data_IF_986460361054
#
_entry.id   IF_986460361054
#
_cell.length_a   1.000
_cell.length_b   1.000
_cell.length_c   1.000
_cell.angle_alpha   90.00
_cell.angle_beta   90.00
_cell.angle_gamma   90.00
#
_symmetry.space_group_name_H-M   'P 1'
#
loop_
_entity.id
_entity.type
_entity.pdbx_description
1 polymer ?
#
# COMPACT_ATOMS: atom_id res chain seq x y z
N UNK A 1 3.23 15.06 6.99
CA UNK A 1 4.66 13.90 7.57
C UNK A 1 6.14 14.38 6.60
N UNK A 2 6.67 13.97 7.14
CA UNK A 2 8.23 14.00 6.13
C UNK A 2 8.21 13.05 4.98
N UNK A 3 8.86 13.78 4.23
CA UNK A 3 9.17 12.85 2.44
C UNK A 3 9.61 11.45 3.07
N UNK A 4 10.81 11.24 3.85
CA UNK A 4 11.14 10.02 4.46
C UNK A 4 10.33 8.84 5.09
N UNK A 5 9.55 9.12 5.70
CA UNK A 5 8.43 8.93 6.86
C UNK A 5 7.71 8.16 5.53
N UNK A 6 7.19 9.30 4.63
CA UNK A 6 6.33 8.58 3.29
C UNK A 6 6.67 7.78 2.47
N UNK A 7 7.82 7.64 2.34
CA UNK A 7 8.30 6.57 1.49
C UNK A 7 8.40 5.18 2.17
N UNK A 8 9.23 4.95 3.41
CA UNK A 8 9.08 4.19 4.77
C UNK A 8 7.70 3.66 4.83
N UNK A 9 6.62 4.20 4.68
CA UNK A 9 5.25 3.54 5.21
C UNK A 9 4.87 3.17 3.61
N UNK A 10 5.11 3.65 2.41
CA UNK A 10 4.80 3.47 1.56
C UNK A 10 5.31 1.68 0.73
N UNK A 11 7.05 1.95 1.38
CA UNK A 11 7.63 0.64 1.12
C UNK A 11 6.81 -0.58 2.19
N UNK A 12 6.83 -0.36 3.31
CA UNK A 12 5.87 -1.50 4.20
C UNK A 12 4.83 -1.42 3.97
N UNK A 13 3.59 -0.50 3.19
CA UNK A 13 2.86 -1.42 2.35
C UNK A 13 2.99 -1.89 1.29
N UNK A 14 4.12 -1.93 0.25
CA UNK A 14 4.25 -2.64 -0.74
C UNK A 14 4.77 -3.95 -0.49
N UNK A 15 5.73 -4.47 1.02
CA UNK A 15 5.78 -5.26 1.25
C UNK A 15 4.97 -6.10 2.20
N UNK A 16 4.34 -5.52 2.91
CA UNK A 16 3.22 -6.48 3.95
C UNK A 16 2.33 -6.69 3.12
N UNK A 17 1.87 -6.32 1.95
CA UNK A 17 0.04 -6.44 0.99
C UNK A 17 0.50 -7.17 -0.24
N UNK A 18 -0.11 -8.45 -0.54
CA UNK A 18 -0.36 -9.09 -1.52
C UNK A 18 -0.95 -8.01 -3.12
N UNK A 19 -1.09 -6.72 -3.35
CA UNK A 19 -1.52 -6.26 -3.74
C UNK A 19 -0.61 -5.95 -5.04
N UNK A 20 -1.73 -5.67 -6.55
CA UNK A 20 -0.52 -5.60 -7.51
C UNK A 20 -0.30 -4.01 -7.68
N UNK A 21 0.78 -3.64 -8.34
CA UNK A 21 1.08 -2.64 -9.20
C UNK A 21 0.01 -1.49 -9.65
N UNK A 22 -0.66 -2.36 -10.57
CA UNK A 22 -1.70 -1.88 -10.55
C UNK A 22 -3.19 -1.31 -10.39
N UNK A 23 -3.47 -2.18 -8.90
CA UNK A 23 -4.47 -1.65 -8.19
C UNK A 23 -4.10 -0.48 -7.37
N UNK A 24 -3.12 -0.25 -7.00
CA UNK A 24 -2.41 0.39 -5.59
C UNK A 24 -2.71 1.99 -7.14
N UNK A 25 -1.91 1.85 -8.31
CA UNK A 25 -1.42 2.91 -8.96
C UNK A 25 -3.11 3.58 -9.26
N UNK A 26 -4.06 2.89 -9.40
CA UNK A 26 -5.80 2.68 -9.72
C UNK A 26 -5.79 3.11 -8.74
N UNK A 27 -6.20 3.40 -7.18
CA UNK A 27 -6.39 3.53 -6.07
C UNK A 27 -6.15 4.98 -6.23
N UNK A 28 -4.43 5.20 -5.91
CA UNK A 28 -4.17 6.39 -6.34
C UNK A 28 -4.65 7.69 -6.94
N UNK A 29 -3.97 7.13 -8.80
CA UNK A 29 -5.76 7.61 -9.44
C UNK A 29 -6.84 8.32 -8.94
N UNK A 30 -7.64 7.14 -8.52
CA UNK A 30 -8.77 7.91 -8.27
C UNK A 30 -9.00 8.86 -7.13
N UNK A 31 -8.00 8.50 -5.56
CA UNK A 31 -7.90 9.73 -4.79
C UNK A 31 -7.35 10.58 -5.52
N UNK A 32 -6.91 10.91 -6.50
CA UNK A 32 -6.80 12.34 -7.09
C UNK A 32 -7.75 13.14 -8.21
N UNK A 33 -8.43 12.51 -8.23
CA UNK A 33 -10.09 12.43 -9.11
C UNK A 33 -10.02 11.97 -10.71
N UNK A 34 -9.05 11.23 -10.87
CA UNK A 34 -8.77 10.93 -12.16
C UNK A 34 -9.74 9.52 -12.74
N UNK A 35 -10.30 9.41 -13.84
CA UNK A 35 -10.84 8.47 -13.98
C UNK A 35 -9.95 7.33 -14.46
N UNK A 36 -10.62 5.74 -14.52
CA UNK A 36 -9.47 4.72 -14.72
C UNK A 36 -9.39 4.58 -16.50
N UNK A 37 -8.16 4.12 -16.73
CA UNK A 37 -7.99 4.36 -18.51
C UNK A 37 -7.68 3.19 -18.74
N UNK A 38 -7.58 2.57 -19.65
CA UNK A 38 -7.39 1.15 -20.07
C UNK A 38 -5.26 1.12 -20.05
N UNK A 39 -5.00 2.02 -20.01
CA UNK A 39 -3.12 2.41 -20.23
C UNK A 39 -2.67 1.89 -19.30
N UNK A 40 -3.57 2.07 -17.75
CA UNK A 40 -2.95 1.65 -16.36
C UNK A 40 -3.11 0.16 -16.20
N UNK A 41 -3.62 -0.55 -17.49
CA UNK A 41 -3.22 -2.09 -16.97
C UNK A 41 -1.75 -2.29 -16.93
N UNK A 42 -0.41 -1.32 -17.64
CA UNK A 42 0.65 -1.82 -17.50
C UNK A 42 1.15 -0.66 -16.40
N UNK A 43 0.73 -0.48 -15.38
CA UNK A 43 1.37 0.54 -14.40
C UNK A 43 2.78 -0.02 -13.80
N UNK A 44 3.53 0.42 -13.26
CA UNK A 44 4.57 -0.57 -12.42
C UNK A 44 4.73 0.21 -10.88
N UNK A 45 5.55 -1.04 -10.33
CA UNK A 45 5.69 -0.25 -8.81
C UNK A 45 6.00 0.77 -8.75
N UNK A 46 6.84 1.23 -9.59
CA UNK A 46 7.69 2.86 -9.41
C UNK A 46 6.52 3.77 -9.63
N UNK A 47 5.76 3.72 -10.70
CA UNK A 47 4.83 4.50 -10.88
C UNK A 47 3.92 4.29 -9.37
N UNK A 48 2.99 3.55 -8.64
CA UNK A 48 2.31 3.22 -7.68
C UNK A 48 2.96 4.09 -6.54
N UNK A 49 4.53 3.70 -6.21
CA UNK A 49 5.25 4.12 -5.22
C UNK A 49 5.10 5.73 -5.28
N UNK A 50 5.49 6.23 -5.95
CA UNK A 50 5.61 7.73 -6.22
C UNK A 50 4.33 8.40 -6.06
N UNK A 51 3.15 7.71 -6.73
CA UNK A 51 1.96 8.31 -6.48
C UNK A 51 1.38 7.98 -4.86
N UNK A 52 1.52 7.07 -4.36
CA UNK A 52 1.67 6.66 -2.99
C UNK A 52 2.36 7.48 -2.07
N UNK A 53 3.86 8.06 -1.68
CA UNK A 53 4.81 8.44 -1.44
C UNK A 53 3.46 9.93 -1.61
N UNK A 54 3.97 10.72 -2.26
CA UNK A 54 2.78 11.77 -2.73
C UNK A 54 1.73 12.22 -1.90
N UNK A 55 0.61 11.10 -2.03
CA UNK A 55 -0.53 11.28 -1.34
C UNK A 55 -0.26 10.70 0.15
N UNK A 56 0.72 10.02 0.74
CA UNK A 56 0.79 9.73 1.99
C UNK A 56 1.55 11.31 2.67
N UNK A 57 2.21 11.88 2.20
CA UNK A 57 3.04 13.36 2.04
C UNK A 57 1.75 14.02 2.54
N UNK A 58 1.02 14.10 1.51
CA UNK A 58 0.12 15.22 1.56
C UNK A 58 -0.81 15.15 1.97
N UNK A 59 -1.49 13.80 2.84
CA UNK A 59 -2.46 13.24 3.20
C UNK A 59 -2.60 12.66 4.44
N UNK A 60 -2.68 13.42 5.52
CA UNK A 60 -2.71 12.36 6.80
C UNK A 60 -3.44 11.33 7.29
N UNK A 61 -4.61 12.09 6.72
CA UNK A 61 -5.81 10.79 6.69
C UNK A 61 -5.69 9.55 5.72
N UNK A 62 -5.35 9.73 4.36
CA UNK A 62 -4.69 8.93 3.58
C UNK A 62 -3.23 7.97 4.38
N UNK A 63 -2.75 8.38 4.79
CA UNK A 63 -1.08 7.85 5.33
C UNK A 63 -2.10 7.32 6.58
N UNK A 64 -3.09 7.48 7.48
CA UNK A 64 -3.64 6.87 8.34
C UNK A 64 -4.13 5.72 8.21
N UNK A 65 -5.19 5.74 6.67
CA UNK A 65 -5.39 4.26 5.86
C UNK A 65 -4.80 3.59 5.60
N UNK A 66 -3.15 4.10 5.39
CA UNK A 66 -2.23 2.92 4.68
C UNK A 66 -1.86 2.12 6.07
N UNK A 67 -1.58 3.03 7.12
CA UNK A 67 -0.97 2.36 8.14
C UNK A 67 -2.15 1.56 9.12
N UNK A 68 -3.29 1.24 9.18
CA UNK A 68 -4.17 0.23 9.46
C UNK A 68 -4.22 -0.82 8.02
N UNK A 69 -3.79 -0.51 6.95
CA UNK A 69 -3.50 -1.84 5.77
C UNK A 69 -2.48 -2.69 6.16
N UNK A 70 -1.61 -1.79 6.69
CA UNK A 70 0.16 -2.71 6.66
C UNK A 70 -0.09 -3.24 8.17
N UNK A 71 -0.72 -2.85 9.37
CA UNK A 71 -0.73 -3.67 10.51
C UNK A 71 -2.03 -4.82 10.39
N UNK A 72 -2.99 -4.34 9.65
CA UNK A 72 -4.00 -5.86 9.12
C UNK A 72 -3.46 -6.39 8.87
N UNK A 73 -2.44 -6.38 7.42
CA UNK A 73 -1.55 -7.34 6.75
C UNK A 73 -0.86 -8.38 8.08
N UNK A 74 0.32 -7.65 8.96
CA UNK A 74 1.07 -8.46 9.59
C UNK A 74 0.28 -9.04 10.75
N UNK A 75 -0.91 -8.81 10.66
CA UNK A 75 -1.96 -9.72 11.75
C UNK A 75 -2.38 -10.96 11.03
N UNK A 76 -1.88 -10.51 9.65
CA UNK A 76 -2.67 -12.18 9.01
C UNK A 76 -1.45 -13.03 8.99
N UNK A 77 -0.07 -12.82 8.72
CA UNK A 77 1.05 -13.26 8.76
C UNK A 77 1.15 -14.44 10.20
N UNK A 78 0.98 -13.39 11.42
CA UNK A 78 1.23 -14.15 12.53
C UNK A 78 -0.27 -14.98 13.07
N UNK A 79 -1.04 -15.12 12.87
CA UNK A 79 -1.91 -15.88 12.90
C UNK A 79 -1.82 -17.13 12.34
N UNK A 80 -1.14 -17.23 11.39
CA UNK A 80 -0.58 -18.26 10.55
C UNK A 80 0.36 -19.22 11.21
N UNK A 81 1.55 -18.59 11.93
CA UNK A 81 2.38 -19.76 12.23
C UNK A 81 1.99 -19.88 13.75
N UNK A 82 1.37 -19.19 14.58
CA UNK A 82 0.74 -20.24 15.32
C UNK A 82 -0.80 -21.22 15.64
N UNK A 83 -0.76 -21.82 14.19
CA UNK A 83 -1.49 -22.81 14.33
C UNK A 83 -0.79 -23.78 13.50
N UNK A 84 0.76 -23.63 13.01
CA UNK A 84 1.61 -24.80 12.69
C UNK A 84 2.69 -25.25 13.82
N UNK A 85 2.64 -24.09 14.96
CA UNK A 85 2.96 -24.27 16.06
C UNK A 85 2.47 -25.14 17.14
N UNK A 86 1.20 -25.23 17.01
CA UNK A 86 0.26 -26.36 17.50
C UNK A 86 -0.03 -28.00 17.04
N UNK A 87 0.69 -28.13 15.66
CA UNK A 87 0.29 -29.36 14.98
C UNK A 87 1.79 -30.14 14.78
N UNK A 88 2.97 -29.14 15.88
CA UNK A 88 4.08 -30.15 16.09
C UNK A 88 4.64 -31.06 17.26
#
# INVERSE_FOLDING_TARGET
MDDAAARLLAFEFMVATDRRAVDVYRLCRRVLGHRATRRECRALWSDAFDLLVVLIADSETFAAGIRRRVRAAGRRSDCGHDRERMRA
#
